data_IF_076457040466
#
_entry.id   IF_076457040466
#
_cell.length_a   1.000
_cell.length_b   1.000
_cell.length_c   1.000
_cell.angle_alpha   90.00
_cell.angle_beta   90.00
_cell.angle_gamma   90.00
#
_symmetry.space_group_name_H-M   'P 1'
#
loop_
_entity.id
_entity.type
_entity.pdbx_description
1 polymer ?
#
# COMPACT_ATOMS: atom_id res chain seq x y z
N UNK A 1 -11.25 -22.35 61.81
CA UNK A 1 -11.64 -22.49 60.83
C UNK A 1 -12.57 -22.28 59.98
N UNK A 2 -12.14 -21.72 58.82
CA UNK A 2 -13.04 -20.91 57.66
C UNK A 2 -12.27 -21.67 56.46
N UNK A 3 -12.94 -22.34 55.87
CA UNK A 3 -12.42 -22.46 54.12
C UNK A 3 -13.55 -21.16 53.60
N UNK A 4 -13.04 -20.24 52.85
CA UNK A 4 -13.44 -19.58 52.05
C UNK A 4 -12.95 -19.90 50.60
N UNK A 5 -14.32 -20.99 50.19
CA UNK A 5 -14.07 -21.15 48.63
C UNK A 5 -14.28 -20.08 48.17
N UNK A 6 -13.00 -19.45 47.08
CA UNK A 6 -13.24 -18.88 46.50
C UNK A 6 -13.51 -19.01 44.39
N UNK A 7 -15.37 -18.85 44.21
CA UNK A 7 -15.55 -19.35 42.67
C UNK A 7 -14.85 -18.10 42.24
N UNK A 8 -14.05 -18.45 41.50
CA UNK A 8 -13.87 -17.45 40.34
C UNK A 8 -14.73 -17.83 38.98
N UNK A 9 -16.07 -17.20 39.29
CA UNK A 9 -16.62 -17.15 37.71
C UNK A 9 -15.73 -16.20 36.50
N UNK A 10 -14.40 -17.33 35.75
CA UNK A 10 -14.35 -16.99 34.73
C UNK A 10 -15.53 -16.40 33.61
N UNK A 11 -16.13 -15.57 33.63
CA UNK A 11 -16.64 -15.20 32.33
C UNK A 11 -16.00 -14.81 31.40
N UNK A 12 -15.45 -16.07 30.56
CA UNK A 12 -14.77 -15.97 29.21
C UNK A 12 -15.51 -15.01 28.19
N UNK A 13 -15.78 -14.07 28.21
CA UNK A 13 -16.58 -13.01 27.23
C UNK A 13 -15.85 -14.21 26.03
N UNK A 14 -16.44 -14.99 25.20
CA UNK A 14 -16.49 -15.43 23.96
C UNK A 14 -16.45 -14.50 22.88
N UNK A 15 -15.08 -14.00 22.77
CA UNK A 15 -15.20 -13.36 21.43
C UNK A 15 -15.54 -14.97 20.82
N UNK A 16 -16.74 -14.79 19.77
CA UNK A 16 -16.95 -15.83 18.77
C UNK A 16 -15.55 -15.58 17.49
N UNK A 17 -15.12 -16.83 17.63
CA UNK A 17 -14.16 -16.71 16.72
C UNK A 17 -14.89 -16.61 15.59
N UNK A 18 -14.36 -15.79 14.94
CA UNK A 18 -14.78 -15.05 13.26
C UNK A 18 -14.21 -16.67 12.27
N UNK A 19 -15.19 -17.44 11.82
CA UNK A 19 -15.33 -18.47 11.05
C UNK A 19 -15.27 -18.07 9.91
N UNK A 20 -14.11 -18.30 9.51
CA UNK A 20 -13.90 -17.51 7.81
C UNK A 20 -14.61 -18.49 6.90
N UNK A 21 -14.77 -17.59 6.07
CA UNK A 21 -15.85 -17.84 4.53
C UNK A 21 -14.71 -18.81 3.65
N UNK A 22 -15.51 -19.43 2.67
CA UNK A 22 -14.71 -19.97 1.81
C UNK A 22 -13.85 -18.74 0.39
N UNK A 23 -12.98 -19.20 -0.12
CA UNK A 23 -12.37 -17.96 -1.15
C UNK A 23 -13.81 -17.70 -1.98
N UNK A 24 -14.33 -18.43 -2.91
CA UNK A 24 -15.34 -18.00 -3.69
C UNK A 24 -16.38 -17.17 -3.02
N UNK A 25 -17.08 -17.77 -1.83
CA UNK A 25 -17.75 -16.66 -1.00
C UNK A 25 -16.77 -15.05 -1.41
N UNK A 26 -15.73 -15.12 -0.70
CA UNK A 26 -14.54 -13.98 -0.43
C UNK A 26 -14.76 -13.41 -1.87
N UNK A 27 -14.67 -13.93 -2.95
CA UNK A 27 -14.15 -13.76 -4.50
C UNK A 27 -15.35 -13.20 -5.19
N UNK A 28 -16.80 -13.15 -4.71
CA UNK A 28 -18.33 -12.99 -4.89
C UNK A 28 -18.08 -11.75 -4.54
N UNK A 29 -17.47 -11.28 -3.07
CA UNK A 29 -18.18 -10.18 -2.65
C UNK A 29 -16.66 -8.96 -3.15
N UNK A 30 -15.68 -9.59 -2.93
CA UNK A 30 -14.49 -8.95 -3.74
C UNK A 30 -15.07 -8.43 -5.43
N UNK A 31 -15.52 -9.04 -6.50
CA UNK A 31 -16.43 -8.27 -7.19
C UNK A 31 -17.21 -7.58 -7.16
N UNK A 32 -18.40 -7.90 -6.57
CA UNK A 32 -19.62 -7.23 -6.08
C UNK A 32 -19.04 -5.46 -5.42
N UNK A 33 -17.55 -5.43 -5.13
CA UNK A 33 -17.32 -3.73 -4.50
C UNK A 33 -15.92 -3.51 -5.59
N UNK A 34 -16.20 -4.11 -6.85
CA UNK A 34 -15.28 -4.04 -8.09
C UNK A 34 -13.81 -3.38 -7.66
N UNK A 35 -13.66 -4.51 -6.51
CA UNK A 35 -11.73 -4.01 -6.18
C UNK A 35 -10.89 -4.41 -7.21
N UNK A 36 -10.96 -5.48 -7.38
CA UNK A 36 -10.12 -5.83 -8.84
C UNK A 36 -9.80 -4.21 -9.49
N UNK A 37 -10.90 -3.91 -9.90
CA UNK A 37 -11.07 -2.65 -10.93
C UNK A 37 -10.26 -1.42 -10.20
N UNK A 38 -10.52 -0.83 -9.04
CA UNK A 38 -9.59 0.11 -8.06
C UNK A 38 -8.36 -0.31 -7.57
N UNK A 39 -7.81 -1.25 -7.94
CA UNK A 39 -6.46 -1.43 -7.30
C UNK A 39 -5.66 -1.57 -8.77
N UNK A 40 -6.58 -2.13 -10.24
CA UNK A 40 -5.85 -2.21 -11.11
C UNK A 40 -5.72 -0.27 -11.50
N UNK A 41 -6.65 -0.06 -11.38
CA UNK A 41 -6.86 1.53 -12.06
C UNK A 41 -5.35 2.38 -11.21
N UNK A 42 -5.06 2.26 -10.14
CA UNK A 42 -4.15 2.53 -8.89
C UNK A 42 -2.64 2.22 -9.33
N UNK A 43 -2.47 0.91 -9.76
CA UNK A 43 -1.15 -0.33 -10.38
C UNK A 43 -0.77 0.71 -11.66
N UNK A 44 -1.96 1.34 -12.71
CA UNK A 44 -1.00 2.01 -13.90
C UNK A 44 0.09 2.70 -13.95
N UNK A 45 0.19 3.63 -13.04
CA UNK A 45 1.44 4.81 -12.96
C UNK A 45 1.94 4.64 -12.01
N UNK A 46 1.97 3.56 -11.17
CA UNK A 46 3.12 3.35 -10.17
C UNK A 46 4.30 3.27 -10.21
N UNK A 47 5.30 2.47 -11.83
CA UNK A 47 6.45 1.99 -11.88
C UNK A 47 7.08 3.44 -12.30
N UNK A 48 6.27 4.23 -13.23
CA UNK A 48 6.96 5.46 -13.05
C UNK A 48 6.37 6.75 -12.32
N UNK A 49 5.59 6.72 -11.26
CA UNK A 49 5.71 7.46 -9.96
C UNK A 49 6.79 6.81 -9.19
N UNK A 50 7.34 5.90 -9.10
CA UNK A 50 8.76 5.49 -8.44
C UNK A 50 9.95 5.64 -9.05
N UNK A 51 9.56 5.64 -10.47
CA UNK A 51 10.75 6.35 -11.09
C UNK A 51 11.12 8.00 -10.88
N UNK A 52 10.34 8.37 -10.60
CA UNK A 52 10.27 10.03 -10.55
C UNK A 52 10.59 10.08 -8.82
N UNK A 53 10.15 9.09 -7.93
CA UNK A 53 10.89 9.89 -6.65
C UNK A 53 11.87 9.55 -6.79
N UNK A 54 12.82 8.26 -7.46
CA UNK A 54 14.27 8.14 -6.97
C UNK A 54 15.13 8.99 -7.79
N UNK A 55 14.64 9.77 -8.73
CA UNK A 55 15.00 11.06 -10.05
C UNK A 55 15.13 12.16 -9.23
N UNK A 56 14.10 12.28 -7.99
CA UNK A 56 14.07 13.84 -8.07
C UNK A 56 14.77 13.90 -6.13
N UNK A 57 14.82 12.65 -5.60
CA UNK A 57 15.83 12.47 -4.40
C UNK A 57 17.08 12.68 -4.85
N UNK A 58 17.84 14.01 -4.66
CA UNK A 58 19.23 13.95 -4.40
C UNK A 58 20.12 13.30 -3.71
N UNK A 59 19.17 13.07 -2.62
CA UNK A 59 20.09 11.97 -1.51
C UNK A 59 20.26 10.52 -2.00
N UNK A 60 19.74 10.14 -3.34
CA UNK A 60 19.56 8.73 -3.84
C UNK A 60 20.89 8.32 -4.89
N UNK A 61 21.07 9.58 -5.35
CA UNK A 61 22.55 9.69 -6.27
C UNK A 61 22.63 8.20 -7.26
N UNK A 62 21.56 7.60 -7.71
CA UNK A 62 21.26 6.02 -8.82
C UNK A 62 21.54 6.27 -10.14
N UNK A 63 22.25 5.71 -10.47
CA UNK A 63 22.74 5.61 -12.12
C UNK A 63 21.57 5.33 -12.58
N UNK A 64 21.67 5.48 -14.00
CA UNK A 64 20.97 5.26 -15.47
C UNK A 64 20.54 3.99 -14.83
N UNK A 65 21.00 2.85 -14.40
CA UNK A 65 21.30 1.64 -14.99
C UNK A 65 20.10 1.02 -13.48
N UNK A 66 20.86 1.80 -12.86
CA UNK A 66 20.30 1.37 -11.31
C UNK A 66 18.56 1.93 -11.23
N UNK A 67 18.22 2.92 -11.64
CA UNK A 67 16.93 3.82 -12.26
C UNK A 67 16.03 2.60 -12.82
N UNK A 68 17.03 2.31 -13.99
CA UNK A 68 16.49 1.11 -14.81
C UNK A 68 15.81 -0.07 -14.03
N UNK A 69 16.39 -0.39 -13.25
CA UNK A 69 16.47 -1.66 -12.40
C UNK A 69 15.31 -1.88 -11.47
N UNK A 70 14.76 -0.17 -11.00
CA UNK A 70 14.07 0.11 -9.62
C UNK A 70 12.85 0.31 -10.81
N UNK A 71 12.90 0.49 -11.91
CA UNK A 71 11.58 0.46 -12.55
C UNK A 71 11.06 -0.59 -13.06
N UNK A 72 12.12 -1.35 -13.52
CA UNK A 72 12.00 -2.79 -13.84
C UNK A 72 11.42 -3.86 -13.04
N UNK A 73 11.91 -4.10 -11.83
CA UNK A 73 11.26 -4.61 -10.76
C UNK A 73 10.00 -3.60 -10.61
N UNK A 74 9.44 -2.77 -9.99
CA UNK A 74 8.08 -1.85 -9.99
C UNK A 74 7.28 -2.90 -10.95
N UNK A 75 7.31 -2.61 -12.55
CA UNK A 75 7.04 -3.38 -13.89
C UNK A 75 6.38 -4.64 -12.80
N UNK A 76 7.21 -5.10 -12.62
CA UNK A 76 7.47 -6.94 -12.39
C UNK A 76 6.32 -7.37 -11.30
N UNK A 77 6.85 -6.15 -10.12
CA UNK A 77 5.90 -6.31 -8.61
C UNK A 77 4.77 -6.16 -8.39
N UNK A 78 4.47 -4.69 -9.15
CA UNK A 78 3.30 -3.80 -8.95
C UNK A 78 2.51 -4.87 -10.07
N UNK A 79 1.83 -6.01 -10.18
CA UNK A 79 0.94 -6.93 -10.76
C UNK A 79 -0.51 -6.63 -10.41
N UNK A 80 -1.52 -6.93 -10.92
CA UNK A 80 -2.66 -7.73 -10.23
C UNK A 80 -2.59 -8.85 -9.59
N UNK A 81 -2.13 -9.67 -10.95
CA UNK A 81 -1.98 -11.21 -10.65
C UNK A 81 -1.09 -11.61 -9.38
N UNK A 82 0.28 -10.56 -9.11
CA UNK A 82 0.35 -10.39 -7.63
C UNK A 82 -0.69 -10.36 -6.28
N UNK A 83 -1.10 -9.47 -6.89
CA UNK A 83 -1.94 -9.11 -5.77
C UNK A 83 -3.24 -10.08 -5.38
N UNK A 84 -3.72 -11.08 -6.14
CA UNK A 84 -4.86 -10.92 -6.01
C UNK A 84 -4.69 -12.67 -5.26
N UNK A 85 -4.45 -13.39 -5.29
CA UNK A 85 -3.87 -14.63 -4.55
C UNK A 85 -4.15 -14.60 -2.94
N UNK A 86 -3.19 -13.43 -2.48
CA UNK A 86 -2.97 -13.45 -1.25
C UNK A 86 -3.58 -12.60 -0.85
N UNK A 87 -4.80 -11.55 -1.79
CA UNK A 87 -5.64 -10.70 -1.05
C UNK A 87 -6.82 -11.32 -0.84
N UNK A 88 -7.40 -12.51 -1.90
CA UNK A 88 -8.60 -13.10 -1.36
C UNK A 88 -8.43 -13.85 -0.70
N UNK A 89 -7.38 -14.28 -0.45
CA UNK A 89 -7.31 -15.61 0.62
C UNK A 89 -7.39 -14.79 2.25
N UNK A 90 -6.58 -13.17 1.95
CA UNK A 90 -6.70 -12.93 3.50
C UNK A 90 -8.09 -12.40 3.86
N UNK A 91 -8.70 -11.98 2.61
CA UNK A 91 -10.57 -11.79 2.32
C UNK A 91 -11.13 -12.38 3.39
N UNK A 92 -11.26 -14.19 2.52
CA UNK A 92 -11.66 -15.07 2.87
C UNK A 92 -11.56 -15.03 4.34
N UNK A 93 -10.06 -15.15 5.18
CA UNK A 93 -9.86 -15.73 6.23
C UNK A 93 -10.49 -14.22 7.18
N UNK A 94 -10.62 -13.14 6.86
CA UNK A 94 -11.09 -12.20 8.07
C UNK A 94 -12.84 -12.37 7.91
N UNK A 95 -13.61 -12.42 7.07
CA UNK A 95 -15.00 -12.54 6.50
C UNK A 95 -15.71 -13.40 7.28
N UNK A 96 -17.05 -13.37 8.03
CA UNK A 96 -17.77 -14.38 8.42
C UNK A 96 -18.73 -14.37 7.56
N UNK A 97 -20.23 -15.19 7.54
CA UNK A 97 -21.07 -15.61 6.63
C UNK A 97 -22.16 -14.29 6.57
N UNK A 98 -22.26 -13.49 8.32
CA UNK A 98 -23.36 -12.70 8.44
C UNK A 98 -22.46 -11.48 7.70
N UNK A 99 -21.29 -10.77 7.62
CA UNK A 99 -20.96 -10.00 6.99
C UNK A 99 -21.09 -10.07 6.11
N UNK A 100 -20.20 -11.38 5.32
CA UNK A 100 -20.45 -11.30 3.28
C UNK A 100 -21.93 -11.08 3.02
N UNK A 101 -22.52 -11.66 3.58
CA UNK A 101 -24.49 -11.43 3.43
C UNK A 101 -24.96 -9.91 3.71
N UNK A 102 -24.49 -9.40 4.72
CA UNK A 102 -24.65 -8.34 4.86
C UNK A 102 -24.08 -6.96 3.75
N UNK A 103 -23.05 -7.56 3.56
CA UNK A 103 -22.00 -6.68 2.90
C UNK A 103 -22.75 -6.60 1.08
N UNK A 104 -22.97 -7.66 1.25
CA UNK A 104 -23.67 -8.17 -0.13
C UNK A 104 -24.97 -7.23 -0.50
N UNK A 105 -25.74 -7.78 0.22
CA UNK A 105 -26.83 -6.60 0.42
C UNK A 105 -26.92 -5.05 0.15
N UNK A 106 -26.02 -4.54 0.93
CA UNK A 106 -25.72 -3.36 0.87
C UNK A 106 -25.38 -3.02 -0.52
N UNK A 107 -23.98 -3.46 -1.10
CA UNK A 107 -23.55 -3.03 -2.55
C UNK A 107 -24.21 -3.63 -3.58
N UNK A 108 -25.28 -4.79 -3.61
CA UNK A 108 -26.23 -4.43 -4.55
C UNK A 108 -27.53 -3.63 -4.47
N UNK A 109 -27.38 -2.81 -3.32
CA UNK A 109 -27.96 -2.03 -3.20
C UNK A 109 -27.76 -0.30 -4.60
N UNK A 110 -28.92 0.51 -4.28
CA UNK A 110 -29.15 1.63 -5.43
C UNK A 110 -27.77 2.86 -5.50
N UNK A 111 -27.70 2.64 -3.52
CA UNK A 111 -26.53 3.23 -2.98
C UNK A 111 -25.54 2.72 -3.05
N UNK A 112 -24.86 1.20 -3.03
CA UNK A 112 -23.81 0.66 -3.00
C UNK A 112 -23.12 0.60 -4.22
N UNK A 113 -24.22 0.44 -5.06
CA UNK A 113 -23.44 0.50 -6.80
C UNK A 113 -23.47 1.69 -7.14
N UNK A 114 -24.08 2.74 -6.70
CA UNK A 114 -23.35 4.29 -6.92
C UNK A 114 -22.34 4.51 -6.20
N UNK A 115 -22.17 3.72 -4.34
CA UNK A 115 -20.47 4.41 -4.15
C UNK A 115 -19.40 3.28 -5.05
N UNK A 116 -19.75 2.44 -5.79
CA UNK A 116 -18.69 1.46 -6.12
C UNK A 116 -18.39 2.03 -7.73
N UNK A 117 -19.50 2.36 -8.04
CA UNK A 117 -19.13 3.11 -9.53
C UNK A 117 -18.53 4.63 -8.99
N UNK A 118 -18.76 5.32 -8.06
CA UNK A 118 -18.23 6.18 -7.59
C UNK A 118 -16.74 6.36 -7.17
N UNK A 119 -16.31 5.25 -6.75
CA UNK A 119 -14.93 4.40 -6.01
C UNK A 119 -14.36 3.96 -7.46
N UNK A 120 -14.10 3.72 -8.30
CA UNK A 120 -13.82 3.38 -9.61
C UNK A 120 -13.53 4.15 -10.45
N UNK A 121 -14.79 5.68 -10.85
CA UNK A 121 -14.61 6.55 -11.11
C UNK A 121 -13.23 7.12 -11.09
N UNK A 122 -13.19 7.29 -9.59
CA UNK A 122 -12.09 8.23 -8.60
C UNK A 122 -11.04 7.61 -8.87
N UNK A 123 -10.73 6.11 -8.79
CA UNK A 123 -9.44 5.52 -9.06
C UNK A 123 -9.25 5.65 -10.60
N UNK A 124 -9.81 5.73 -10.94
CA UNK A 124 -8.83 5.93 -13.06
C UNK A 124 -8.73 7.21 -12.96
N UNK A 125 -9.10 8.45 -12.07
CA UNK A 125 -8.28 10.10 -12.54
C UNK A 125 -6.82 9.72 -13.32
N UNK A 126 -6.52 11.21 -13.95
CA UNK A 126 -5.13 10.78 -13.88
C UNK A 126 -4.77 11.32 -12.34
N UNK A 127 -3.21 10.62 -12.23
CA UNK A 127 -2.35 11.04 -11.19
C UNK A 127 -2.52 12.33 -11.15
N UNK A 128 -2.45 13.37 -11.63
CA UNK A 128 -2.14 15.13 -11.55
C UNK A 128 -3.66 15.40 -11.07
N UNK A 129 -4.63 15.05 -11.45
CA UNK A 129 -6.27 15.31 -10.64
C UNK A 129 -6.52 14.88 -9.65
N UNK A 130 -5.98 13.62 -9.34
CA UNK A 130 -5.78 13.01 -8.45
C UNK A 130 -5.37 13.86 -7.07
N UNK A 131 -3.79 14.19 -7.32
CA UNK A 131 -3.14 15.27 -7.00
C UNK A 131 -3.47 16.52 -6.18
N UNK A 132 -3.88 17.15 -7.76
CA UNK A 132 -4.66 18.55 -7.11
C UNK A 132 -6.03 18.29 -6.36
N UNK A 133 -7.05 17.89 -6.24
CA UNK A 133 -8.29 17.38 -5.38
C UNK A 133 -7.50 16.71 -3.73
N UNK A 134 -6.30 16.08 -3.62
CA UNK A 134 -5.84 15.78 -2.66
C UNK A 134 -4.69 17.41 -2.07
N UNK A 135 -4.23 17.87 -2.56
CA UNK A 135 -3.73 19.36 -2.62
C UNK A 135 -4.74 20.58 -1.78
N UNK A 136 -6.01 20.14 -2.65
CA UNK A 136 -6.75 21.05 -2.24
C UNK A 136 -7.01 22.25 -3.18
N UNK A 137 -6.52 22.03 -4.71
CA UNK A 137 -6.02 23.01 -5.98
C UNK A 137 -7.52 22.96 -6.53
N UNK A 138 -8.60 21.78 -6.71
CA UNK A 138 -9.77 21.48 -6.72
C UNK A 138 -10.78 21.44 -5.45
N UNK A 139 -11.20 22.41 -5.21
CA UNK A 139 -11.72 22.26 -3.98
C UNK A 139 -13.55 21.52 -4.60
N UNK A 140 -13.95 20.47 -3.74
CA UNK A 140 -15.12 20.12 -3.52
C UNK A 140 -16.18 21.04 -2.82
N UNK A 141 -17.06 21.62 -3.51
CA UNK A 141 -18.53 22.37 -2.71
C UNK A 141 -18.88 21.69 -1.29
N UNK A 142 -19.19 22.35 -0.38
CA UNK A 142 -19.29 21.03 1.01
C UNK A 142 -19.55 22.69 1.74
N UNK A 143 -20.74 21.93 2.92
CA UNK A 143 -21.03 22.91 4.22
C UNK A 143 -20.70 22.33 5.25
N UNK A 144 -20.62 22.93 5.91
CA UNK A 144 -19.61 22.20 7.92
C UNK A 144 -20.45 21.10 8.14
N UNK A 145 -21.52 21.00 7.78
CA UNK A 145 -22.43 19.35 8.20
C UNK A 145 -22.17 18.57 7.24
N UNK A 146 -21.60 18.91 6.10
CA UNK A 146 -21.21 17.68 4.87
C UNK A 146 -19.94 17.74 5.07
N UNK A 147 -18.98 18.59 5.86
CA UNK A 147 -17.48 18.22 6.08
C UNK A 147 -17.42 17.17 7.10
N UNK A 148 -18.77 18.15 8.44
CA UNK A 148 -18.49 16.32 9.58
C UNK A 148 -19.13 15.63 9.29
N UNK A 149 -19.83 15.03 8.59
CA UNK A 149 -20.05 13.88 7.53
C UNK A 149 -18.86 12.89 7.07
N UNK A 150 -18.25 13.75 6.25
CA UNK A 150 -16.70 12.98 6.11
C UNK A 150 -15.68 12.98 6.95
N UNK A 151 -15.51 13.67 7.84
CA UNK A 151 -15.29 13.27 8.77
C UNK A 151 -15.46 12.08 9.53
N UNK A 152 -17.08 11.81 9.73
CA UNK A 152 -17.56 10.49 10.28
C UNK A 152 -16.68 9.19 9.45
N UNK A 153 -17.08 9.38 7.99
CA UNK A 153 -16.63 8.32 7.24
C UNK A 153 -15.48 8.54 6.92
N UNK A 154 -14.31 8.77 6.82
CA UNK A 154 -13.43 8.82 7.25
C UNK A 154 -12.84 7.91 8.34
N UNK A 155 -13.35 8.02 9.62
CA UNK A 155 -12.91 7.11 10.79
C UNK A 155 -13.55 5.83 10.42
N UNK A 156 -14.68 6.03 9.96
CA UNK A 156 -15.37 4.31 9.83
C UNK A 156 -14.59 3.51 9.35
N UNK A 157 -14.93 4.36 8.11
CA UNK A 157 -13.52 2.88 6.88
C UNK A 157 -12.40 3.30 7.28
N UNK A 158 -11.73 4.17 8.34
CA UNK A 158 -10.80 4.09 8.73
C UNK A 158 -9.33 4.49 7.31
N UNK A 159 -9.75 5.23 6.65
CA UNK A 159 -9.25 5.30 5.29
C UNK A 159 -7.64 5.63 5.51
N UNK A 160 -7.40 6.67 6.74
CA UNK A 160 -5.95 7.45 7.07
C UNK A 160 -4.95 6.04 7.25
N UNK A 161 -5.82 5.66 8.41
CA UNK A 161 -4.82 4.49 9.18
C UNK A 161 -4.65 3.29 8.51
N UNK A 162 -5.31 2.74 7.43
CA UNK A 162 -4.96 2.01 6.82
C UNK A 162 -4.32 2.28 5.60
N UNK A 163 -4.47 3.27 4.60
CA UNK A 163 -3.46 3.79 3.79
C UNK A 163 -2.18 4.15 4.56
N UNK A 164 -1.82 4.40 5.50
CA UNK A 164 -0.51 4.84 6.03
C UNK A 164 0.14 3.39 6.65
N UNK A 165 -0.80 2.31 6.53
CA UNK A 165 -0.43 0.33 7.52
C UNK A 165 0.36 -0.01 6.08
N UNK A 166 -1.30 0.39 4.96
CA UNK A 166 -0.52 -0.38 3.50
C UNK A 166 0.91 0.44 2.84
N UNK A 167 1.14 1.60 2.97
CA UNK A 167 2.71 2.05 2.34
C UNK A 167 3.64 1.40 3.51
N UNK A 168 3.99 1.40 4.44
CA UNK A 168 4.19 1.26 5.73
C UNK A 168 4.92 -0.53 5.25
N UNK A 169 3.70 -0.88 5.26
CA UNK A 169 4.15 -2.88 5.09
C UNK A 169 4.49 -2.90 3.95
N UNK A 170 4.19 -2.76 2.75
CA UNK A 170 4.46 -2.58 1.69
C UNK A 170 6.06 -2.03 1.63
N UNK A 171 6.80 -0.95 2.07
CA UNK A 171 7.96 -0.59 2.17
C UNK A 171 8.65 -1.57 2.69
N UNK A 172 8.26 -2.15 4.35
CA UNK A 172 9.01 -2.85 4.75
C UNK A 172 9.00 -4.46 3.80
N UNK A 173 7.99 -4.67 2.76
CA UNK A 173 8.05 -6.08 2.18
C UNK A 173 8.97 -5.75 0.67
N UNK A 174 9.35 -4.37 0.56
CA UNK A 174 10.33 -3.94 -0.37
C UNK A 174 11.34 -4.16 0.12
N UNK A 175 11.83 -3.63 1.42
CA UNK A 175 12.89 -3.88 1.76
C UNK A 175 13.32 -5.37 2.11
N UNK A 176 12.52 -6.18 2.73
CA UNK A 176 12.82 -7.58 2.61
C UNK A 176 13.05 -7.94 1.61
N UNK A 177 12.19 -8.21 0.91
CA UNK A 177 12.08 -8.78 -0.86
C UNK A 177 13.62 -8.37 -1.29
N UNK A 178 13.94 -7.64 -1.55
CA UNK A 178 15.78 -6.61 -1.86
C UNK A 178 16.67 -7.41 -1.25
N UNK A 179 16.66 -7.43 0.10
CA UNK A 179 17.23 -8.19 1.32
C UNK A 179 17.75 -9.98 0.51
N UNK A 180 16.63 -10.72 0.54
CA UNK A 180 16.23 -11.79 -0.59
C UNK A 180 16.92 -11.99 -1.62
N UNK A 181 16.46 -11.15 -2.65
CA UNK A 181 17.35 -11.06 -4.30
C UNK A 181 18.40 -10.63 -3.92
N UNK A 182 18.93 -9.77 -3.03
CA UNK A 182 20.81 -9.71 -2.98
C UNK A 182 21.62 -10.67 -1.98
N UNK A 183 20.72 -11.94 -1.51
CA UNK A 183 21.25 -12.69 -0.80
C UNK A 183 21.75 -12.65 0.71
N UNK A 184 21.33 -11.33 0.98
CA UNK A 184 21.28 -10.78 2.01
C UNK A 184 20.56 -10.89 3.63
N UNK A 185 20.62 -10.50 4.54
CA UNK A 185 20.50 -10.89 6.12
C UNK A 185 18.41 -10.34 5.95
N UNK A 186 17.88 -10.81 5.50
CA UNK A 186 16.55 -10.90 5.53
C UNK A 186 15.57 -10.06 6.78
N UNK A 187 16.26 -10.45 8.30
CA UNK A 187 15.87 -10.08 9.31
C UNK A 187 16.29 -8.74 9.96
N UNK A 188 17.35 -8.22 10.04
CA UNK A 188 18.37 -7.27 9.97
C UNK A 188 17.38 -5.72 9.48
N UNK A 189 17.20 -6.36 7.94
CA UNK A 189 16.69 -5.42 6.95
C UNK A 189 15.41 -5.00 7.25
N UNK A 190 14.45 -6.03 7.72
CA UNK A 190 13.14 -6.22 8.01
C UNK A 190 12.88 -5.29 9.27
N UNK A 191 13.71 -5.83 10.43
CA UNK A 191 13.39 -4.82 11.46
C UNK A 191 13.75 -3.48 11.54
N UNK A 192 14.78 -3.06 10.48
CA UNK A 192 15.54 -1.62 10.76
C UNK A 192 14.35 -1.10 9.62
N UNK A 193 13.64 -1.35 8.96
CA UNK A 193 12.65 -1.13 7.80
C UNK A 193 11.63 -0.48 8.80
N UNK A 194 10.89 -1.84 9.55
CA UNK A 194 9.87 -2.10 10.38
C UNK A 194 10.03 -0.33 11.75
N UNK A 195 11.29 -0.75 12.24
CA UNK A 195 11.40 0.87 13.26
C UNK A 195 11.28 2.05 12.71
N UNK A 196 11.71 1.67 11.57
CA UNK A 196 11.84 3.56 10.60
C UNK A 196 10.43 3.93 10.37
N UNK A 197 9.64 2.64 10.02
CA UNK A 197 8.13 2.70 9.38
C UNK A 197 7.49 3.20 11.11
N UNK A 198 7.36 2.70 12.03
CA UNK A 198 7.15 3.24 13.56
C UNK A 198 7.45 4.47 13.82
N UNK A 199 8.69 4.62 13.93
CA UNK A 199 9.05 6.45 14.01
C UNK A 199 8.41 7.37 13.02
N UNK A 200 7.50 7.23 11.70
CA UNK A 200 7.04 8.37 11.16
C UNK A 200 5.68 8.15 10.89
N UNK A 201 4.80 7.21 11.89
CA UNK A 201 3.47 6.43 11.29
C UNK A 201 2.58 7.86 12.17
N UNK A 202 2.83 8.54 12.90
CA UNK A 202 2.17 9.48 13.70
C UNK A 202 2.32 10.72 12.68
N UNK A 203 3.10 11.23 11.95
CA UNK A 203 3.41 12.22 11.02
C UNK A 203 2.56 11.73 10.05
N UNK A 204 2.85 10.63 9.14
CA UNK A 204 2.43 10.54 7.97
C UNK A 204 0.59 10.62 8.34
N UNK A 205 -0.15 9.46 9.65
CA UNK A 205 -1.63 10.16 9.66
C UNK A 205 -1.74 11.46 9.95
N UNK A 206 -1.04 12.38 10.89
CA UNK A 206 -1.11 13.55 10.38
C UNK A 206 -1.14 14.33 9.03
N UNK A 207 -0.30 13.64 8.43
CA UNK A 207 -0.32 14.79 7.15
C UNK A 207 -0.85 13.94 5.84
N UNK A 208 -1.62 12.70 6.30
CA UNK A 208 -2.17 12.01 4.62
C UNK A 208 -4.03 12.30 4.90
N UNK A 209 -4.42 12.63 6.53
CA UNK A 209 -5.79 12.75 6.88
C UNK A 209 -6.34 14.02 6.05
N UNK A 210 -6.14 14.88 6.08
CA UNK A 210 -6.60 16.35 5.16
C UNK A 210 -6.65 15.22 3.76
N UNK A 211 -5.91 15.32 2.98
CA UNK A 211 -5.71 14.55 1.70
C UNK A 211 -6.28 13.56 1.50
N UNK A 212 -6.85 12.62 2.34
CA UNK A 212 -7.70 11.52 1.94
C UNK A 212 -8.70 11.56 2.00
N UNK A 213 -9.45 12.55 3.16
CA UNK A 213 -10.48 13.23 3.05
C UNK A 213 -11.30 13.74 2.24
N UNK A 214 -10.37 14.84 1.77
CA UNK A 214 -10.07 15.38 0.45
C UNK A 214 -10.93 14.57 -0.71
N UNK A 215 -10.16 13.39 -1.05
CA UNK A 215 -10.16 12.60 -2.06
C UNK A 215 -11.83 11.84 -1.45
N UNK A 216 -11.74 11.17 -0.49
CA UNK A 216 -13.37 11.21 -0.21
C UNK A 216 -14.40 11.67 -0.36
N UNK A 217 -14.79 13.32 -0.19
CA UNK A 217 -15.33 14.00 -0.75
C UNK A 217 -15.38 14.67 -1.93
N UNK A 218 -14.46 14.38 -2.67
CA UNK A 218 -14.60 14.57 -4.36
C UNK A 218 -14.84 12.88 -4.46
N UNK A 219 -14.97 11.93 -3.94
CA UNK A 219 -15.00 10.94 -4.82
C UNK A 219 -17.22 10.50 -4.58
N UNK A 220 -17.51 10.91 -3.59
CA UNK A 220 -19.06 11.29 -2.93
C UNK A 220 -19.46 12.16 -3.36
N UNK A 221 -19.00 13.33 -3.92
CA UNK A 221 -19.41 14.76 -4.31
C UNK A 221 -20.87 14.64 -4.86
N UNK A 222 -21.61 13.67 -5.45
CA UNK A 222 -22.74 13.49 -6.37
C UNK A 222 -23.38 12.52 -5.47
N UNK A 223 -23.42 12.22 -3.96
CA UNK A 223 -24.25 11.87 -3.22
C UNK A 223 -24.90 13.19 -2.31
N UNK A 224 -25.93 12.41 -1.95
CA UNK A 224 -26.66 13.40 -1.07
C UNK A 224 -26.47 12.94 0.43
N UNK A 225 -26.88 14.06 1.09
CA UNK A 225 -25.97 13.73 2.62
C UNK A 225 -26.98 12.78 3.59
N UNK A 226 -28.11 12.28 2.85
CA UNK A 226 -28.55 11.15 3.25
C UNK A 226 -27.98 10.14 2.73
N UNK A 227 -27.63 9.84 1.52
CA UNK A 227 -26.61 8.96 0.94
C UNK A 227 -25.63 8.47 2.02
N UNK A 228 -24.59 9.33 2.37
CA UNK A 228 -23.54 9.21 3.06
C UNK A 228 -23.61 8.99 4.69
N UNK A 229 -25.19 9.74 5.25
CA UNK A 229 -25.38 8.73 6.24
C UNK A 229 -26.15 7.47 6.45
N UNK A 230 -26.46 6.81 5.16
CA UNK A 230 -26.73 5.65 5.22
C UNK A 230 -25.49 4.79 5.07
N UNK A 231 -24.72 5.28 4.15
CA UNK A 231 -23.09 4.38 4.09
C UNK A 231 -22.66 4.51 5.29
N UNK A 232 -22.29 5.73 6.07
CA UNK A 232 -22.11 5.77 7.63
C UNK A 232 -23.00 4.46 8.21
N UNK A 233 -24.13 4.88 8.57
CA UNK A 233 -24.41 3.24 9.41
C UNK A 233 -24.19 2.12 8.71
N UNK A 234 -24.10 1.93 7.64
CA UNK A 234 -23.50 0.29 7.37
C UNK A 234 -22.09 0.49 7.90
N UNK A 235 -21.32 1.14 7.66
CA UNK A 235 -19.87 1.56 8.06
C UNK A 235 -19.45 1.18 9.71
N UNK A 236 -20.39 1.43 10.39
CA UNK A 236 -20.61 1.80 12.06
C UNK A 236 -21.11 0.35 12.37
N UNK A 237 -22.07 -0.46 11.78
CA UNK A 237 -22.67 -1.90 11.80
C UNK A 237 -21.41 -2.71 12.23
N UNK A 238 -21.78 -3.75 13.39
CA UNK A 238 -21.30 -4.68 13.08
C UNK A 238 -20.43 -5.40 11.77
N UNK A 239 -21.51 -5.68 11.23
CA UNK A 239 -20.86 -6.37 9.79
C UNK A 239 -19.93 -5.73 9.03
N UNK A 240 -20.57 -3.56 8.83
CA UNK A 240 -19.53 -2.57 7.86
C UNK A 240 -18.33 -3.13 9.19
N UNK A 241 -18.37 -2.64 10.03
CA UNK A 241 -16.73 -2.60 11.08
C UNK A 241 -16.01 -4.25 10.28
N UNK A 242 -16.36 -5.65 10.13
CA UNK A 242 -15.93 -6.18 10.35
C UNK A 242 -15.85 -6.62 8.69
N UNK A 243 -16.70 -6.38 7.44
CA UNK A 243 -15.83 -5.73 6.41
C UNK A 243 -14.91 -4.99 5.99
N UNK A 244 -14.71 -3.53 6.84
CA UNK A 244 -13.75 -2.70 6.81
C UNK A 244 -12.52 -3.32 7.14
N UNK A 245 -12.46 -4.11 8.15
CA UNK A 245 -11.50 -4.53 8.76
C UNK A 245 -10.81 -6.02 7.63
N UNK A 246 -11.78 -6.91 7.19
CA UNK A 246 -11.38 -7.54 6.45
C UNK A 246 -10.70 -7.17 4.55
N UNK A 247 -11.28 -6.00 4.81
CA UNK A 247 -10.92 -5.12 3.19
C UNK A 247 -9.38 -4.86 3.23
N UNK A 248 -8.96 -4.51 5.00
CA UNK A 248 -8.18 -3.76 5.35
C UNK A 248 -6.75 -4.97 4.97
N UNK A 249 -7.20 -5.76 5.55
CA UNK A 249 -6.54 -7.05 5.37
C UNK A 249 -5.90 -7.80 4.21
N UNK A 250 -7.29 -7.65 3.09
CA UNK A 250 -7.09 -7.89 1.75
C UNK A 250 -5.93 -6.85 1.57
N UNK A 251 -5.89 -5.54 1.27
CA UNK A 251 -4.99 -4.83 1.11
C UNK A 251 -3.87 -4.70 1.19
N UNK A 252 -3.99 -4.50 2.78
CA UNK A 252 -2.41 -5.32 3.24
C UNK A 252 -1.75 -6.59 2.73
N UNK A 253 -2.57 -7.76 2.59
CA UNK A 253 -2.16 -9.10 1.85
C UNK A 253 -0.99 -8.98 0.79
N UNK A 254 -2.04 -8.26 -0.25
CA UNK A 254 -1.66 -7.90 -1.94
C UNK A 254 -0.86 -6.81 -1.85
N UNK A 255 -0.40 -5.63 -1.12
CA UNK A 255 -0.15 -4.88 -1.56
C UNK A 255 1.71 -5.58 -1.02
N UNK A 256 2.00 -6.05 0.61
CA UNK A 256 2.74 -7.01 0.90
C UNK A 256 3.58 -7.77 0.00
N UNK A 257 2.61 -8.72 -0.90
CA UNK A 257 2.85 -9.57 -1.86
C UNK A 257 3.42 -8.65 -2.89
N UNK A 258 3.08 -7.58 -3.35
CA UNK A 258 3.85 -7.03 -4.43
C UNK A 258 5.22 -6.36 -4.38
N UNK A 259 5.33 -5.45 -2.64
CA UNK A 259 6.17 -5.12 -2.91
C UNK A 259 7.24 -5.94 -2.53
N UNK A 260 6.96 -7.27 -1.85
CA UNK A 260 8.12 -8.48 -1.61
C UNK A 260 8.77 -8.52 -2.94
N UNK A 261 7.76 -8.99 -4.26
CA UNK A 261 7.72 -9.10 -5.51
C UNK A 261 9.05 -8.46 -6.45
N UNK A 262 8.53 -7.07 -6.04
CA UNK A 262 9.28 -5.78 -6.13
C UNK A 262 10.68 -5.92 -5.79
N UNK A 263 10.52 -6.04 -4.25
CA UNK A 263 11.44 -5.99 -4.01
C UNK A 263 13.03 -7.10 -4.34
N UNK A 264 12.39 -8.71 -4.73
CA UNK A 264 13.32 -9.82 -4.78
C UNK A 264 13.82 -9.49 -6.41
N UNK A 265 12.88 -9.04 -7.09
CA UNK A 265 13.28 -8.23 -8.52
C UNK A 265 14.63 -7.04 -8.54
N UNK A 266 14.57 -6.62 -7.17
CA UNK A 266 14.90 -5.60 -7.56
C UNK A 266 16.50 -5.75 -6.96
N UNK A 267 16.63 -6.89 -5.67
CA UNK A 267 17.91 -7.46 -5.45
C UNK A 267 18.51 -8.12 -6.31
N UNK A 268 18.33 -8.90 -6.93
CA UNK A 268 18.46 -9.64 -8.09
C UNK A 268 19.30 -8.73 -8.81
N UNK A 269 18.44 -7.85 -9.56
CA UNK A 269 19.14 -6.78 -10.35
C UNK A 269 20.37 -5.83 -10.24
N UNK A 270 20.20 -5.46 -8.71
CA UNK A 270 21.28 -4.73 -8.11
C UNK A 270 22.48 -5.59 -7.96
N UNK A 271 22.34 -6.84 -7.71
CA UNK A 271 23.70 -7.80 -7.33
C UNK A 271 23.66 -8.22 -8.93
N UNK A 272 23.13 -8.33 -9.70
CA UNK A 272 24.00 -8.13 -11.21
C UNK A 272 24.84 -7.25 -11.60
N UNK A 273 24.36 -6.11 -11.13
CA UNK A 273 25.26 -4.69 -11.35
C UNK A 273 25.97 -4.81 -11.12
N UNK A 274 26.20 -5.34 -10.06
CA UNK A 274 27.41 -5.19 -9.03
C UNK A 274 28.10 -6.04 -9.57
N UNK A 275 28.04 -7.46 -9.43
CA UNK A 275 28.84 -8.32 -10.34
C UNK A 275 29.36 -8.15 -11.64
N UNK A 276 28.68 -7.05 -12.41
CA UNK A 276 29.47 -6.75 -13.91
C UNK A 276 30.49 -5.74 -13.54
N UNK A 277 30.34 -4.60 -12.54
CA UNK A 277 31.44 -3.63 -12.20
C UNK A 277 32.87 -4.55 -11.94
N UNK A 278 32.23 -6.12 -10.74
CA UNK A 278 34.30 -6.53 -10.69
C UNK A 278 34.36 -7.08 -11.86
N UNK A 279 33.99 -7.72 -12.80
CA UNK A 279 34.06 -7.87 -13.75
C UNK A 279 34.95 -7.70 -15.33
N UNK A 280 34.68 -5.62 -14.95
CA UNK A 280 35.21 -4.88 -16.26
C UNK A 280 36.90 -5.37 -15.79
N UNK A 281 37.74 -5.35 -16.72
CA UNK A 281 38.92 -5.77 -16.77
C UNK A 281 39.49 -4.34 -16.13
N UNK A 282 40.79 -4.56 -15.18
CA UNK A 282 41.40 -2.76 -14.69
C UNK A 282 42.63 -3.07 -15.94
N UNK A 283 41.85 -1.40 -16.35
CA UNK A 283 42.74 -1.48 -17.84
C UNK A 283 44.00 -1.31 -16.77
N UNK A 284 45.24 -1.68 -17.58
CA UNK A 284 46.82 -1.84 -17.01
C UNK A 284 47.19 -0.06 -16.92
N UNK A 285 48.18 -0.05 -15.77
CA UNK A 285 48.37 0.99 -15.41
C UNK A 285 49.04 1.98 -16.60
N UNK A 286 48.46 2.91 -16.81
CA UNK A 286 49.09 3.78 -18.37
C UNK A 286 50.98 3.72 -17.77
N UNK A 287 51.55 3.36 -18.96
CA UNK A 287 52.98 3.11 -19.16
C UNK A 287 53.79 4.06 -18.38
N UNK A 288 54.64 4.33 -17.45
CA UNK A 288 55.17 5.29 -16.93
C UNK A 288 56.27 5.58 -18.19
N UNK A 289 55.80 6.75 -18.87
CA UNK A 289 56.58 7.51 -20.14
C UNK A 289 58.25 7.03 -19.55
N UNK A 290 59.11 6.39 -20.00
CA UNK A 290 60.57 6.66 -20.00
C UNK A 290 61.03 7.81 -19.74
N UNK A 291 61.65 8.28 -19.01
CA UNK A 291 62.42 10.23 -18.90
C UNK A 291 63.06 9.99 -20.04
N UNK A 292 62.70 11.49 -20.68
CA UNK A 292 63.55 11.46 -21.66
C UNK A 292 64.88 12.06 -21.54
N UNK A 293 65.72 11.41 -22.56
CA UNK A 293 67.40 11.35 -22.81
C UNK A 293 67.68 12.74 -22.37
N UNK A 294 68.51 12.86 -21.61
CA UNK A 294 69.32 14.22 -20.88
C UNK A 294 69.75 14.69 -22.40
N UNK A 295 69.68 15.65 -22.88
CA UNK A 295 70.97 16.43 -24.27
C UNK A 295 72.56 16.62 -23.41
N UNK A 296 72.94 16.46 -24.64
CA UNK A 296 74.77 16.38 -24.65
C UNK A 296 74.84 17.68 -23.62
N UNK A 297 76.24 17.86 -23.01
CA UNK A 297 76.87 18.58 -22.45
C UNK A 297 77.18 19.85 -24.14
N UNK A 298 77.42 20.80 -24.43
CA UNK A 298 77.69 21.88 -25.20
C UNK A 298 79.11 22.17 -25.13
N UNK A 299 79.92 22.15 -26.28
CA UNK A 299 81.19 22.28 -25.80
C UNK A 299 81.38 23.98 -25.74
#
# INVERSE_FOLDING_TARGET
MFRFALLMLLSASAYAAVQPVDIETAATLYQAAAIRDQVRASLGAMPEHIRQLFSTDSSAHLSDEQLTAVTNAAKHGFRIDVFEAPALSAFAANLDADTVKKSEAFLSSDLGRRMVAADVATARLPEDEINKIMNGDEPTPSTPQRDALFDKLERASRSTESTVQIFLSMGQAVAAGTAVGAGGDTAAVSEKARKSGESTRTDMEASMRLPLRRYLAYSYRAMSDDDLKHLLKFLESPPGKNYVSAYIALLNAGFDAMGRRCGEQLGESLRELAQAQLDVPMSPPPAIAAPAPTPPPTP
#
